data_IF_785524653106
#
_entry.id   IF_785524653106
#
_cell.length_a   1.000
_cell.length_b   1.000
_cell.length_c   1.000
_cell.angle_alpha   90.00
_cell.angle_beta   90.00
_cell.angle_gamma   90.00
#
_symmetry.space_group_name_H-M   'P 1'
#
loop_
_entity.id
_entity.type
_entity.pdbx_description
1 polymer ?
#
# COMPACT_ATOMS: atom_id res chain seq x y z
N UNK A 1 20.50 -14.53 3.03
CA UNK A 1 21.29 -14.08 2.59
C UNK A 1 21.10 -12.81 1.97
N UNK A 2 21.84 -11.53 2.24
CA UNK A 2 21.40 -9.97 1.83
C UNK A 2 22.52 -10.28 0.27
N UNK A 3 21.67 -9.98 -0.66
CA UNK A 3 22.83 -9.78 -1.50
C UNK A 3 22.15 -8.35 -2.32
N UNK A 4 23.63 -7.95 -2.60
CA UNK A 4 23.73 -6.24 -3.51
C UNK A 4 23.51 -6.56 -5.12
N UNK A 5 22.09 -6.39 -5.65
CA UNK A 5 22.10 -6.37 -6.86
C UNK A 5 23.34 -5.77 -7.76
N UNK A 6 23.80 -4.88 -7.62
CA UNK A 6 24.85 -3.88 -8.29
C UNK A 6 25.74 -4.75 -8.40
N UNK A 7 26.13 -5.47 -7.32
CA UNK A 7 27.42 -6.16 -7.66
C UNK A 7 27.28 -7.85 -8.49
N UNK A 8 25.95 -7.88 -8.86
CA UNK A 8 25.98 -8.98 -9.66
C UNK A 8 26.33 -8.93 -11.37
N UNK A 9 26.99 -10.21 -11.81
CA UNK A 9 27.40 -9.87 -13.11
C UNK A 9 26.20 -9.79 -13.96
N UNK A 10 25.83 -8.82 -14.75
CA UNK A 10 24.81 -8.75 -15.88
C UNK A 10 24.22 -9.89 -16.38
N UNK A 11 22.85 -10.51 -16.39
CA UNK A 11 22.18 -11.60 -16.52
C UNK A 11 22.02 -12.85 -15.37
N UNK A 12 22.40 -12.65 -14.67
CA UNK A 12 22.45 -13.20 -13.44
C UNK A 12 20.94 -13.60 -13.12
N UNK A 13 20.94 -15.02 -12.87
CA UNK A 13 19.33 -15.72 -12.07
C UNK A 13 19.72 -16.14 -10.74
N UNK A 14 18.27 -15.59 -10.21
CA UNK A 14 18.30 -15.84 -8.95
C UNK A 14 16.70 -16.56 -8.76
N UNK A 15 17.26 -18.07 -8.47
CA UNK A 15 16.25 -19.26 -8.40
C UNK A 15 15.54 -19.22 -7.17
N UNK A 16 14.11 -19.02 -7.11
CA UNK A 16 13.33 -18.75 -6.28
C UNK A 16 11.74 -19.54 -6.51
N UNK A 17 11.03 -20.14 -5.50
CA UNK A 17 9.92 -20.62 -5.54
C UNK A 17 8.86 -19.46 -5.30
N UNK A 18 9.32 -18.35 -4.55
CA UNK A 18 8.86 -16.83 -4.50
C UNK A 18 9.60 -16.03 -4.01
N UNK A 19 9.33 -14.61 -5.20
CA UNK A 19 9.75 -13.60 -5.58
C UNK A 19 8.90 -12.38 -5.11
N UNK A 20 8.98 -11.79 -3.70
CA UNK A 20 8.36 -11.08 -3.48
C UNK A 20 9.25 -9.56 -3.72
N UNK A 21 8.39 -8.47 -4.05
CA UNK A 21 8.95 -7.18 -4.57
C UNK A 21 8.53 -6.10 -3.72
N UNK A 22 9.19 -6.03 -3.02
CA UNK A 22 9.46 -4.58 -1.77
C UNK A 22 9.08 -5.33 -0.54
N UNK A 23 10.11 -4.83 0.37
CA UNK A 23 10.17 -5.21 1.65
C UNK A 23 9.05 -4.40 2.41
N UNK A 24 7.76 -3.56 2.51
CA UNK A 24 7.42 -2.66 2.80
C UNK A 24 6.31 -3.70 3.68
N UNK A 25 5.45 -3.46 4.46
CA UNK A 25 4.36 -4.02 5.76
C UNK A 25 3.80 -5.35 5.18
N UNK A 26 3.24 -5.40 3.79
CA UNK A 26 3.13 -6.69 3.15
C UNK A 26 4.13 -7.51 2.86
N UNK A 27 5.02 -7.29 2.34
CA UNK A 27 6.69 -7.74 1.86
C UNK A 27 6.72 -8.63 2.97
N UNK A 28 7.00 -8.35 3.78
CA UNK A 28 7.86 -8.49 5.13
C UNK A 28 6.62 -9.78 5.57
N UNK A 29 6.24 -9.32 5.76
CA UNK A 29 4.70 -10.20 5.92
C UNK A 29 4.42 -11.49 5.49
N UNK A 30 4.48 -11.50 4.20
CA UNK A 30 4.43 -12.68 3.27
C UNK A 30 5.91 -13.05 3.21
N UNK A 31 6.81 -12.71 3.47
CA UNK A 31 8.36 -13.08 3.60
C UNK A 31 8.36 -14.13 5.14
N UNK A 32 8.03 -13.52 6.17
CA UNK A 32 7.66 -14.02 7.36
C UNK A 32 6.91 -15.10 7.06
N UNK A 33 6.14 -15.57 6.34
CA UNK A 33 4.68 -16.35 6.50
C UNK A 33 5.20 -17.69 5.64
N UNK A 34 5.46 -17.09 4.25
CA UNK A 34 7.13 -18.42 3.48
C UNK A 34 7.67 -18.76 4.06
N UNK A 35 8.49 -18.45 4.59
CA UNK A 35 9.69 -18.85 5.19
C UNK A 35 9.31 -19.92 6.26
N UNK A 36 8.21 -19.90 7.11
CA UNK A 36 7.40 -20.57 8.30
C UNK A 36 7.26 -22.22 7.44
N UNK A 37 7.26 -22.11 6.48
CA UNK A 37 6.66 -23.03 5.15
C UNK A 37 7.66 -23.60 4.36
N UNK A 38 8.49 -23.28 4.56
CA UNK A 38 10.14 -23.81 3.58
C UNK A 38 10.11 -23.73 2.17
N UNK A 39 9.61 -22.36 2.09
CA UNK A 39 9.91 -22.29 0.61
C UNK A 39 11.21 -21.76 0.07
N UNK A 40 11.88 -21.76 -0.80
CA UNK A 40 12.77 -21.09 -0.94
C UNK A 40 12.35 -19.64 -1.54
N UNK A 41 12.22 -18.51 -0.80
CA UNK A 41 11.43 -17.06 -0.94
C UNK A 41 13.39 -16.12 -1.63
N UNK A 42 12.61 -15.47 -2.23
CA UNK A 42 13.54 -14.26 -2.80
C UNK A 42 12.83 -12.65 -2.14
N UNK A 43 13.66 -11.72 -1.40
CA UNK A 43 12.80 -10.65 -1.47
C UNK A 43 13.50 -9.44 -2.15
N UNK A 44 13.05 -9.12 -2.84
CA UNK A 44 13.83 -7.63 -4.03
C UNK A 44 13.35 -6.12 -3.18
N UNK A 45 14.35 -5.60 -2.64
CA UNK A 45 13.78 -4.07 -2.29
C UNK A 45 15.09 -3.39 -3.51
N UNK A 46 14.19 -1.82 -3.88
CA UNK A 46 14.94 -1.15 -4.57
C UNK A 46 15.02 -0.21 -3.79
N UNK A 47 16.54 0.54 -3.48
CA UNK A 47 16.51 1.73 -2.55
C UNK A 47 18.56 1.87 -2.25
N UNK A 48 18.21 3.61 -1.77
CA UNK A 48 19.40 3.61 -1.11
C UNK A 48 19.46 4.71 0.26
N UNK A 49 19.82 4.74 0.88
CA UNK A 49 20.30 5.60 2.09
C UNK A 49 19.60 7.05 1.91
N UNK A 50 19.83 7.68 0.58
CA UNK A 50 19.72 9.03 0.54
C UNK A 50 18.78 9.16 -0.55
N UNK A 51 18.20 10.53 -0.29
CA UNK A 51 16.95 10.85 -1.27
C UNK A 51 17.82 11.78 -2.76
N UNK A 52 16.90 11.50 -3.85
CA UNK A 52 17.61 11.47 -4.92
C UNK A 52 16.73 13.00 -5.71
N UNK A 53 17.71 13.93 -5.83
CA UNK A 53 17.00 15.50 -5.65
C UNK A 53 16.25 15.86 -7.78
N UNK A 54 16.64 14.92 -8.32
CA UNK A 54 16.68 15.38 -9.84
C UNK A 54 15.31 14.77 -10.02
N UNK A 55 14.41 15.21 -10.94
CA UNK A 55 13.22 15.72 -11.12
C UNK A 55 11.89 14.97 -11.96
N UNK A 56 12.97 14.43 -12.93
CA UNK A 56 11.37 13.80 -14.32
C UNK A 56 11.64 12.37 -14.07
N UNK A 57 12.52 11.59 -13.35
CA UNK A 57 12.33 9.71 -13.12
C UNK A 57 13.17 9.75 -12.01
N UNK A 58 12.85 8.65 -11.25
CA UNK A 58 13.08 8.57 -10.07
C UNK A 58 14.85 7.86 -10.15
N UNK A 59 15.67 7.07 -9.30
CA UNK A 59 16.44 6.73 -9.47
C UNK A 59 16.99 5.66 -10.27
N UNK A 60 15.72 5.02 -10.60
CA UNK A 60 15.63 3.52 -11.46
C UNK A 60 14.93 3.79 -13.15
N UNK A 61 15.00 5.69 -13.41
CA UNK A 61 14.93 6.06 -14.44
C UNK A 61 13.44 5.99 -15.09
N UNK A 62 12.50 5.07 -13.84
CA UNK A 62 11.17 5.45 -14.04
C UNK A 62 10.29 6.63 -13.92
N UNK A 63 9.14 7.04 -14.03
CA UNK A 63 8.47 8.24 -14.25
C UNK A 63 7.67 8.39 -13.00
N UNK A 64 8.19 9.65 -12.22
CA UNK A 64 7.49 10.17 -10.65
C UNK A 64 6.26 9.95 -10.85
N UNK A 65 6.09 9.54 -10.07
CA UNK A 65 3.90 9.26 -9.30
C UNK A 65 3.79 11.31 -9.47
N UNK A 66 2.55 11.43 -10.45
CA UNK A 66 1.74 12.83 -10.36
C UNK A 66 0.60 12.40 -9.50
N UNK A 67 0.49 13.20 -8.56
CA UNK A 67 -0.52 13.00 -7.33
C UNK A 67 -1.66 14.30 -8.07
N UNK A 68 -2.96 13.37 -8.65
CA UNK A 68 -4.06 14.46 -8.52
C UNK A 68 -5.02 14.51 -7.62
N UNK A 69 -5.17 15.72 -6.52
CA UNK A 69 -5.97 15.44 -5.53
C UNK A 69 -7.17 16.44 -5.73
N UNK A 70 -8.36 15.69 -5.80
CA UNK A 70 -9.38 16.95 -6.36
C UNK A 70 -10.31 16.61 -4.80
N UNK A 71 -10.81 17.47 -4.02
CA UNK A 71 -11.38 17.20 -2.63
C UNK A 71 -12.97 17.39 -3.32
N UNK A 72 -13.74 16.68 -3.06
CA UNK A 72 -15.48 16.88 -3.33
C UNK A 72 -16.34 16.80 -2.53
N UNK A 73 -17.71 17.23 -2.24
CA UNK A 73 -18.48 18.08 -1.51
C UNK A 73 -18.58 16.93 0.01
N UNK A 74 -18.88 15.89 0.07
CA UNK A 74 -18.77 15.15 0.83
C UNK A 74 -17.16 14.80 1.48
N UNK A 75 -16.10 14.96 1.01
CA UNK A 75 -14.76 15.42 1.76
C UNK A 75 -14.44 16.34 2.53
N UNK A 76 -15.33 17.78 2.29
CA UNK A 76 -15.18 19.10 2.80
C UNK A 76 -16.22 18.53 3.87
N UNK A 77 -17.58 18.54 3.71
CA UNK A 77 -18.64 18.09 4.70
C UNK A 77 -17.92 17.70 5.79
N UNK A 78 -17.40 16.14 5.51
CA UNK A 78 -16.73 15.60 6.43
C UNK A 78 -15.86 16.22 7.70
N UNK A 79 -14.67 17.07 6.78
CA UNK A 79 -13.23 17.84 7.36
C UNK A 79 -14.42 18.84 8.36
N UNK A 80 -14.88 19.49 8.12
CA UNK A 80 -15.36 20.64 8.48
C UNK A 80 -16.45 20.25 10.10
N UNK A 81 -17.34 18.74 9.75
CA UNK A 81 -17.83 17.98 10.95
C UNK A 81 -16.78 17.46 11.71
N UNK A 82 -16.15 16.90 11.44
CA UNK A 82 -15.30 16.47 12.06
C UNK A 82 -14.08 17.72 13.03
N UNK A 83 -13.90 18.62 12.30
CA UNK A 83 -13.45 19.86 13.52
C UNK A 83 -14.59 20.08 14.83
N UNK A 84 -16.11 20.04 14.29
CA UNK A 84 -16.96 21.23 14.69
C UNK A 84 -17.43 19.91 16.03
N UNK A 85 -17.13 18.51 15.86
CA UNK A 85 -17.30 16.99 16.82
C UNK A 85 -15.92 17.48 18.03
N UNK A 86 -14.81 17.64 17.53
CA UNK A 86 -13.74 17.89 18.21
C UNK A 86 -13.65 19.39 19.26
N UNK A 87 -13.85 20.10 18.89
CA UNK A 87 -14.48 21.34 19.59
C UNK A 87 -15.80 21.35 20.56
N UNK A 88 -16.41 20.16 20.08
CA UNK A 88 -17.42 20.51 21.04
C UNK A 88 -17.16 19.35 22.01
N UNK A 89 -16.11 18.32 21.67
CA UNK A 89 -15.79 17.09 22.84
C UNK A 89 -14.70 17.73 23.36
N UNK A 90 -13.68 18.48 23.19
CA UNK A 90 -12.91 19.89 23.86
C UNK A 90 -13.46 20.39 25.01
N UNK A 91 -14.81 20.91 24.47
CA UNK A 91 -15.38 22.17 25.35
C UNK A 91 -15.86 20.98 27.05
N UNK A 92 -16.78 19.74 26.22
CA UNK A 92 -17.39 18.73 27.17
C UNK A 92 -16.46 18.35 28.13
N UNK A 93 -14.91 18.32 27.60
CA UNK A 93 -13.95 17.39 28.54
C UNK A 93 -13.55 18.09 29.76
N UNK A 94 -13.54 19.86 29.56
CA UNK A 94 -13.08 20.77 30.31
C UNK A 94 -11.51 21.15 30.37
N UNK A 95 -10.84 20.38 28.93
CA UNK A 95 -9.45 20.46 28.97
C UNK A 95 -8.90 21.76 28.25
N UNK A 96 -10.33 21.93 27.53
CA UNK A 96 -10.24 23.84 27.25
C UNK A 96 -11.28 24.16 26.25
N UNK A 97 -11.17 24.95 25.50
CA UNK A 97 -11.18 25.52 23.91
C UNK A 97 -11.48 25.62 23.14
N UNK A 98 -11.68 25.22 21.53
CA UNK A 98 -10.59 24.87 20.37
C UNK A 98 -11.76 26.19 19.45
N UNK A 99 -10.83 27.35 19.13
CA UNK A 99 -11.40 27.87 18.19
C UNK A 99 -10.86 27.52 16.61
N UNK A 100 -12.44 27.35 15.89
CA UNK A 100 -11.86 26.77 14.60
C UNK A 100 -11.85 28.13 13.26
N UNK A 101 -10.19 28.50 12.97
CA UNK A 101 -10.43 29.46 12.01
C UNK A 101 -11.29 28.68 10.26
N UNK A 102 -11.82 29.77 9.90
CA UNK A 102 -12.33 29.29 8.64
C UNK A 102 -12.48 29.90 7.84
N UNK A 103 -11.55 30.41 7.01
CA UNK A 103 -10.79 30.98 5.53
C UNK A 103 -11.83 30.30 4.62
N UNK A 104 -13.06 31.04 3.67
CA UNK A 104 -13.97 30.49 2.71
C UNK A 104 -14.10 28.93 3.09
N UNK A 105 -14.82 28.57 2.04
CA UNK A 105 -15.56 27.37 1.95
C UNK A 105 -14.78 25.93 2.23
N UNK A 106 -13.43 26.00 1.46
CA UNK A 106 -12.36 24.85 1.41
C UNK A 106 -11.55 24.83 2.19
N UNK A 107 -11.49 23.73 3.15
CA UNK A 107 -10.23 23.22 3.81
C UNK A 107 -8.42 23.76 2.84
N UNK A 108 -8.15 24.62 4.00
CA UNK A 108 -6.95 24.69 3.53
C UNK A 108 -5.91 23.56 3.50
N UNK A 109 -4.97 22.59 2.90
CA UNK A 109 -4.25 21.73 2.74
C UNK A 109 -2.78 21.99 2.98
N UNK A 110 -2.65 21.87 4.75
CA UNK A 110 -1.72 22.29 5.70
C UNK A 110 -0.47 21.73 4.86
N UNK A 111 -1.01 20.33 4.53
CA UNK A 111 0.35 19.48 4.25
C UNK A 111 -0.22 18.26 3.57
N UNK A 112 0.37 17.75 2.39
CA UNK A 112 -0.05 16.61 1.60
C UNK A 112 -0.06 15.09 2.10
N UNK A 113 -0.16 15.44 3.87
CA UNK A 113 0.10 14.30 4.51
C UNK A 113 -0.89 13.22 4.50
N UNK A 114 -1.03 12.55 3.30
CA UNK A 114 -1.69 11.07 3.96
C UNK A 114 -0.31 10.03 2.90
N UNK A 115 0.44 9.68 4.03
CA UNK A 115 1.46 8.63 3.78
C UNK A 115 0.73 7.16 2.94
N UNK A 116 -0.75 6.95 2.86
CA UNK A 116 -1.87 6.36 2.72
C UNK A 116 -2.77 6.04 1.17
N UNK A 117 -1.66 5.96 0.14
CA UNK A 117 -2.33 5.97 -1.14
C UNK A 117 -3.08 4.73 -1.09
N UNK A 118 -4.13 4.72 -1.53
CA UNK A 118 -5.07 2.98 -1.57
C UNK A 118 -5.60 3.42 -3.11
N UNK A 119 -6.12 2.08 -3.48
CA UNK A 119 -6.45 1.54 -4.95
C UNK A 119 -6.30 1.47 -5.77
N UNK A 120 -4.89 1.96 -6.17
CA UNK A 120 -4.00 2.14 -7.11
C UNK A 120 -3.93 0.72 -8.56
N UNK A 121 -4.35 -0.10 -7.94
CA UNK A 121 -4.69 -1.54 -8.43
C UNK A 121 -5.74 -2.35 -7.49
N UNK A 122 -6.55 -1.43 -7.73
CA UNK A 122 -8.17 -1.98 -6.96
C UNK A 122 -8.82 -3.73 -7.09
N UNK A 123 -9.43 -3.94 -5.93
CA UNK A 123 -10.04 -5.74 -6.14
C UNK A 123 -10.96 -5.33 -6.65
N UNK A 124 -11.74 -5.96 -7.49
CA UNK A 124 -12.55 -6.27 -7.82
C UNK A 124 -12.80 -7.72 -8.29
N UNK A 125 -13.83 -8.44 -8.79
CA UNK A 125 -14.24 -9.88 -8.90
C UNK A 125 -14.02 -9.93 -10.66
N UNK A 126 -15.07 -8.49 -11.22
CA UNK A 126 -14.94 -8.10 -12.50
C UNK A 126 -14.10 -7.62 -12.89
N UNK A 127 -13.03 -8.19 -14.35
CA UNK A 127 -11.34 -7.63 -14.76
C UNK A 127 -11.99 -6.46 -15.09
N UNK A 128 -13.04 -5.46 -15.68
CA UNK A 128 -13.32 -4.36 -16.14
C UNK A 128 -13.21 -3.61 -15.05
N UNK A 129 -13.33 -3.65 -13.63
CA UNK A 129 -13.80 -2.80 -12.66
C UNK A 129 -12.21 -2.55 -11.57
N UNK A 130 -11.76 -3.58 -11.68
CA UNK A 130 -10.58 -3.57 -10.52
C UNK A 130 -9.36 -4.46 -11.55
N UNK A 131 -8.01 -4.04 -10.91
CA UNK A 131 -6.67 -4.92 -11.66
C UNK A 131 -6.61 -6.44 -11.10
N UNK A 132 -7.26 -6.96 -9.62
CA UNK A 132 -7.00 -8.02 -9.18
C UNK A 132 -8.38 -8.77 -8.59
N UNK A 133 -8.41 -9.74 -8.80
CA UNK A 133 -9.34 -10.49 -7.84
C UNK A 133 -9.45 -10.59 -6.68
N UNK A 134 -10.50 -11.07 -6.07
CA UNK A 134 -10.94 -10.74 -4.64
C UNK A 134 -9.75 -11.52 -3.90
N UNK A 135 -8.75 -12.41 -4.28
CA UNK A 135 -7.47 -13.46 -4.05
C UNK A 135 -6.11 -12.54 -4.37
N UNK A 136 -6.33 -10.97 -4.82
CA UNK A 136 -5.03 -10.01 -4.89
C UNK A 136 -4.41 -10.78 -6.06
N UNK A 137 -5.03 -11.80 -7.02
CA UNK A 137 -4.72 -12.57 -8.24
C UNK A 137 -4.71 -11.33 -9.26
N UNK A 138 -3.82 -10.54 -9.85
CA UNK A 138 -3.42 -10.13 -11.48
C UNK A 138 -4.44 -10.73 -12.35
N UNK A 139 -5.74 -9.85 -13.10
CA UNK A 139 -6.45 -10.76 -13.78
C UNK A 139 -5.59 -11.23 -15.27
N UNK A 140 -6.18 -12.01 -16.09
CA UNK A 140 -5.02 -12.77 -16.74
C UNK A 140 -4.24 -12.75 -16.60
N UNK A 141 -3.13 -13.00 -15.07
CA UNK A 141 -1.82 -13.44 -15.09
C UNK A 141 -2.13 -14.39 -13.84
N UNK A 142 -1.69 -16.39 -14.13
CA UNK A 142 -1.96 -17.31 -12.76
C UNK A 142 -0.89 -16.74 -12.02
N UNK A 143 0.51 -16.16 -11.98
CA UNK A 143 1.20 -16.43 -11.27
C UNK A 143 1.63 -14.99 -10.69
N UNK A 144 0.60 -13.71 -10.80
CA UNK A 144 0.83 -12.71 -10.01
C UNK A 144 0.11 -11.95 -9.57
N UNK A 145 0.75 -12.21 -8.24
CA UNK A 145 -0.38 -11.42 -7.07
C UNK A 145 0.31 -9.82 -6.55
N UNK A 146 -0.51 -8.88 -5.87
CA UNK A 146 -0.65 -7.72 -5.75
C UNK A 146 -0.62 -7.49 -3.86
N UNK A 147 -0.10 -7.02 -3.22
CA UNK A 147 -0.10 -7.02 -1.60
C UNK A 147 -0.09 -6.02 -1.22
N UNK A 148 -0.85 -4.99 -0.72
CA UNK A 148 -0.76 -3.78 -0.30
C UNK A 148 -2.10 -2.96 -0.24
N UNK A 149 -2.23 -1.46 0.08
CA UNK A 149 -2.89 -0.39 0.58
C UNK A 149 -3.66 -0.59 -0.94
N UNK A 150 -2.97 -0.64 -2.10
CA UNK A 150 -3.32 -0.39 -3.68
C UNK A 150 -4.45 -1.22 -3.89
N UNK A 151 -4.37 -1.99 -3.69
CA UNK A 151 -6.06 -3.31 -3.94
C UNK A 151 -6.99 -2.93 -2.67
N UNK A 152 -6.65 -2.09 -2.24
CA UNK A 152 -8.24 -1.50 -1.41
C UNK A 152 -9.54 -0.78 -2.01
N UNK A 153 -10.36 -1.44 -2.31
CA UNK A 153 -11.51 -1.37 -3.26
C UNK A 153 -12.27 0.59 -2.06
N UNK A 154 -12.25 0.67 -1.39
CA UNK A 154 -12.72 1.77 -0.58
C UNK A 154 -11.35 2.15 0.13
N UNK A 155 -11.30 3.27 0.27
CA UNK A 155 -10.23 4.18 1.53
C UNK A 155 -11.69 4.17 3.04
N UNK A 156 -10.56 3.66 4.33
CA UNK A 156 -11.17 3.94 5.14
C UNK A 156 -10.68 5.47 6.20
N UNK A 157 -11.14 5.40 7.51
CA UNK A 157 -10.99 6.76 8.08
C UNK A 157 -9.33 6.13 9.03
N UNK A 158 -8.79 5.11 9.06
CA UNK A 158 -8.09 4.66 10.08
C UNK A 158 -6.92 3.88 8.67
N UNK A 159 -5.32 4.31 9.46
CA UNK A 159 -4.58 3.91 9.21
C UNK A 159 -4.17 1.87 8.32
N UNK A 160 -3.74 2.08 7.10
CA UNK A 160 -4.46 1.30 6.98
C UNK A 160 -3.41 -0.15 6.78
N UNK A 161 -2.12 0.21 7.71
CA UNK A 161 -0.86 -1.16 7.42
C UNK A 161 -1.96 -1.83 8.27
N UNK A 162 -2.66 -2.10 9.47
CA UNK A 162 -2.88 -3.07 9.80
C UNK A 162 -3.94 -4.05 8.78
N UNK A 163 -4.59 -3.26 8.29
CA UNK A 163 -5.54 -3.98 7.04
C UNK A 163 -4.62 -4.98 6.06
N UNK A 164 -3.48 -3.85 5.50
CA UNK A 164 -2.32 -4.37 5.04
C UNK A 164 -1.63 -5.59 5.08
N UNK A 165 -1.56 -5.59 6.46
CA UNK A 165 -0.89 -7.24 6.97
C UNK A 165 -2.17 -8.63 7.00
N UNK A 166 -3.03 -8.07 7.68
CA UNK A 166 -3.84 -8.77 7.53
C UNK A 166 -4.44 -9.88 6.23
N UNK A 167 -4.29 -8.78 4.88
CA UNK A 167 -4.67 -9.02 3.49
C UNK A 167 -3.30 -10.06 3.33
N UNK A 168 -1.99 -9.54 3.54
CA UNK A 168 -0.79 -10.30 3.26
C UNK A 168 -1.17 -11.87 3.93
N UNK A 169 -1.09 -11.93 5.30
CA UNK A 169 -1.70 -13.43 5.88
C UNK A 169 -2.27 -13.72 5.37
N UNK A 170 -3.93 -13.43 4.69
CA UNK A 170 -4.84 -14.20 4.06
C UNK A 170 -4.18 -14.47 2.59
N UNK A 171 -3.58 -13.48 1.86
CA UNK A 171 -3.01 -14.09 0.88
C UNK A 171 -1.85 -15.13 0.53
N UNK A 172 -1.07 -14.94 2.06
CA UNK A 172 0.13 -16.07 2.00
C UNK A 172 -0.66 -17.69 2.26
N UNK A 173 -1.68 -17.31 2.75
CA UNK A 173 -2.60 -18.82 3.25
C UNK A 173 -3.05 -19.28 1.78
N UNK A 174 -3.44 -18.24 1.28
CA UNK A 174 -3.79 -18.99 -0.32
C UNK A 174 -3.12 -19.42 -1.40
N UNK A 175 -2.20 -19.42 -0.77
CA UNK A 175 -0.96 -18.93 -1.75
C UNK A 175 0.00 -20.51 -1.75
N UNK A 176 -0.08 -20.78 -0.12
CA UNK A 176 0.44 -22.24 0.29
C UNK A 176 -0.36 -23.04 -0.32
N UNK A 177 -1.56 -22.61 -0.06
CA UNK A 177 -2.60 -24.03 -0.74
C UNK A 177 -2.56 -23.88 -2.19
N UNK A 178 -2.37 -22.69 -2.80
CA UNK A 178 -2.46 -23.11 -4.42
C UNK A 178 -0.95 -23.64 -4.55
N UNK A 179 0.14 -23.95 -3.82
CA UNK A 179 1.35 -24.58 -4.14
C UNK A 179 1.49 -25.87 -4.08
N UNK A 180 0.38 -26.06 -2.59
CA UNK A 180 0.46 -27.44 -2.40
C UNK A 180 -0.07 -28.11 -3.21
N UNK A 181 -1.28 -27.60 -3.78
CA UNK A 181 -1.97 -28.53 -4.26
C UNK A 181 -1.38 -28.54 -5.93
N UNK A 182 -0.79 -27.96 -6.34
CA UNK A 182 0.16 -28.44 -7.88
C UNK A 182 1.47 -29.45 -7.92
N UNK A 183 1.41 -29.36 -6.34
CA UNK A 183 2.76 -30.33 -6.21
C UNK A 183 2.22 -32.35 -5.97
N UNK A 184 0.95 -32.56 -6.23
CA UNK A 184 0.77 -33.54 -6.77
C UNK A 184 0.08 -33.47 -8.16
#
# INVERSE_FOLDING_TARGET
>A
MLIDARTLPTGETIETEICIVSAGPAGNTLAREFTSADFRVCLLESGGLEFDPNTHRDRLGRQKVKLHWCGNDIDIHTIKRSQDILKEEIARSGIGQLEIDRDGNQPELIHPGTHHHMGTTRMHDDPTQGVVDRNCQVHGISNLFIAGSSVFPTGGYANPTLSIVALAIRLADHLKKLMTSQAV
#
